data_IF_633091177772
#
_entry.id   IF_633091177772
#
_cell.length_a   1.000
_cell.length_b   1.000
_cell.length_c   1.000
_cell.angle_alpha   90.00
_cell.angle_beta   90.00
_cell.angle_gamma   90.00
#
_symmetry.space_group_name_H-M   'P 1'
#
loop_
_entity.id
_entity.type
_entity.pdbx_description
1 polymer ?
#
# COMPACT_ATOMS: atom_id res chain seq x y z
N UNK A 1 7.59 -5.92 13.40
CA UNK A 1 6.62 -6.69 12.31
C UNK A 1 6.48 -6.14 11.15
N UNK A 2 5.89 -4.66 11.23
CA UNK A 2 6.13 -3.52 10.13
C UNK A 2 6.69 -3.76 8.99
N UNK A 3 8.14 -3.64 9.64
CA UNK A 3 9.07 -3.08 8.81
C UNK A 3 9.69 -4.88 8.16
N UNK A 4 9.48 -5.72 8.22
CA UNK A 4 9.90 -7.11 8.15
C UNK A 4 8.67 -7.64 6.74
N UNK A 5 7.20 -7.31 7.01
CA UNK A 5 6.29 -7.16 6.28
C UNK A 5 6.79 -6.19 4.84
N UNK A 6 7.00 -5.23 5.38
CA UNK A 6 7.00 -4.33 4.03
C UNK A 6 8.38 -4.49 2.71
N UNK A 7 9.15 -5.32 3.89
CA UNK A 7 10.27 -5.88 2.72
C UNK A 7 10.02 -7.06 2.18
N UNK A 8 9.20 -8.18 2.73
CA UNK A 8 8.82 -9.35 2.26
C UNK A 8 7.90 -8.72 1.11
N UNK A 9 7.02 -7.90 1.46
CA UNK A 9 5.77 -7.53 0.30
C UNK A 9 6.83 -7.18 -1.28
N UNK A 10 8.02 -6.34 -0.51
CA UNK A 10 8.37 -5.48 -1.81
C UNK A 10 9.41 -6.30 -2.18
N UNK A 11 9.83 -7.24 -1.98
CA UNK A 11 10.69 -8.50 -2.49
C UNK A 11 9.82 -9.15 -3.56
N UNK A 12 8.75 -9.84 -2.97
CA UNK A 12 7.91 -10.59 -3.54
C UNK A 12 6.92 -9.80 -5.15
N UNK A 13 6.42 -8.75 -4.23
CA UNK A 13 5.94 -7.91 -5.75
C UNK A 13 7.15 -7.63 -6.97
N UNK A 14 8.43 -7.40 -6.78
CA UNK A 14 9.23 -7.51 -7.51
C UNK A 14 9.51 -8.70 -8.38
N UNK A 15 9.61 -9.40 -7.59
CA UNK A 15 10.25 -10.68 -7.97
C UNK A 15 9.53 -11.96 -8.45
N UNK A 16 7.87 -12.26 -7.92
CA UNK A 16 7.07 -13.28 -7.92
C UNK A 16 5.86 -13.01 -8.42
N UNK A 17 5.39 -11.88 -7.89
CA UNK A 17 3.83 -11.33 -8.53
C UNK A 17 3.52 -10.92 -10.08
N UNK A 18 2.76 -11.96 -10.69
CA UNK A 18 3.25 -11.83 -12.28
C UNK A 18 1.70 -11.44 -12.76
N UNK A 19 0.91 -10.47 -12.08
CA UNK A 19 -0.51 -10.04 -12.40
C UNK A 19 -0.11 -8.70 -13.37
N UNK A 20 -0.47 -9.13 -14.52
CA UNK A 20 -0.60 -7.49 -15.46
C UNK A 20 -1.32 -6.77 -14.88
N UNK A 21 -1.78 -6.87 -14.10
CA UNK A 21 -2.83 -5.30 -13.36
C UNK A 21 -1.65 -4.76 -12.48
N UNK A 22 -0.70 -5.13 -11.95
CA UNK A 22 0.10 -4.84 -11.22
C UNK A 22 1.65 -4.63 -11.72
N UNK A 23 1.87 -3.03 -12.44
CA UNK A 23 2.99 -2.40 -12.80
C UNK A 23 3.88 -1.94 -11.48
N UNK A 24 4.06 -0.94 -11.48
CA UNK A 24 5.83 -0.73 -10.85
C UNK A 24 4.45 0.21 -9.86
N UNK A 25 4.45 -0.50 -8.67
CA UNK A 25 4.03 0.04 -7.55
C UNK A 25 4.75 0.18 -6.25
N UNK A 26 4.85 0.97 -5.22
CA UNK A 26 5.77 1.09 -4.21
C UNK A 26 5.02 1.05 -2.85
N UNK A 27 5.44 0.27 -2.11
CA UNK A 27 4.72 0.18 -0.98
C UNK A 27 5.62 1.19 -0.10
N UNK A 28 4.66 1.95 0.46
CA UNK A 28 5.01 3.37 1.07
C UNK A 28 4.88 3.43 2.53
N UNK A 29 3.86 2.42 3.19
CA UNK A 29 3.59 2.05 4.53
C UNK A 29 3.05 0.86 4.84
N UNK A 30 3.29 0.18 5.77
CA UNK A 30 2.87 -1.10 6.43
C UNK A 30 2.27 -1.06 7.84
N UNK A 31 0.55 -0.75 8.16
CA UNK A 31 0.74 -0.57 9.36
C UNK A 31 -0.12 -1.78 9.87
N UNK A 32 0.67 -1.96 11.21
CA UNK A 32 -0.78 -3.57 11.74
C UNK A 32 -1.08 -3.24 12.84
N UNK A 33 -2.49 -3.82 12.59
CA UNK A 33 -3.46 -3.45 14.16
C UNK A 33 -2.48 -4.01 15.25
N UNK A 34 -3.36 -3.70 16.60
CA UNK A 34 -2.56 -3.89 17.87
C UNK A 34 -2.57 -5.72 18.11
N UNK A 35 -3.51 -6.47 17.72
CA UNK A 35 -3.52 -7.84 17.62
C UNK A 35 -3.05 -8.52 16.60
N UNK A 36 -2.06 -7.69 16.07
CA UNK A 36 -1.54 -8.50 15.04
C UNK A 36 -2.29 -9.17 13.53
N UNK A 37 -3.35 -8.52 14.03
CA UNK A 37 -5.01 -9.74 12.84
C UNK A 37 -4.62 -9.06 11.36
N UNK A 38 -4.47 -7.55 11.59
CA UNK A 38 -4.59 -6.77 9.87
C UNK A 38 -4.00 -6.12 9.99
N UNK A 39 -3.06 -5.77 8.51
CA UNK A 39 -1.95 -5.20 8.11
C UNK A 39 -3.02 -4.18 7.18
N UNK A 40 -2.80 -3.09 6.95
CA UNK A 40 -2.44 -2.08 5.78
C UNK A 40 -1.45 -1.91 5.43
N UNK A 41 -1.74 -2.20 4.10
CA UNK A 41 -0.31 -1.90 2.78
C UNK A 41 -0.34 -0.53 2.29
N UNK A 42 -0.24 0.26 2.58
CA UNK A 42 -0.34 1.77 1.72
C UNK A 42 1.02 1.14 0.31
N UNK A 43 0.23 1.78 -0.85
CA UNK A 43 0.89 1.61 -2.20
C UNK A 43 0.85 2.69 -2.79
N UNK A 44 1.90 2.92 -3.70
CA UNK A 44 1.80 4.63 -4.76
C UNK A 44 1.68 3.63 -5.80
N UNK A 45 1.11 4.18 -6.65
CA UNK A 45 1.16 3.72 -8.13
C UNK A 45 0.86 4.40 -9.38
N UNK A 46 1.73 4.66 -10.42
CA UNK A 46 1.56 5.78 -11.36
C UNK A 46 0.61 5.37 -12.04
N UNK A 47 0.24 6.29 -13.02
CA UNK A 47 -1.09 6.53 -13.75
C UNK A 47 -2.08 6.86 -13.49
N UNK A 48 -3.42 6.33 -14.02
CA UNK A 48 -4.82 7.02 -14.13
C UNK A 48 -5.55 6.60 -12.72
N UNK A 49 -6.56 7.33 -12.54
CA UNK A 49 -7.33 6.36 -11.42
C UNK A 49 -7.54 4.81 -11.85
N UNK A 50 -8.26 4.80 -12.88
CA UNK A 50 -8.69 3.08 -13.37
C UNK A 50 -7.32 2.19 -13.32
N UNK A 51 -6.52 2.83 -13.68
CA UNK A 51 -4.64 1.96 -13.60
C UNK A 51 -4.58 1.73 -11.91
N UNK A 52 -4.88 2.79 -10.82
CA UNK A 52 -4.45 2.29 -9.80
C UNK A 52 -5.41 1.46 -9.08
N UNK A 53 -6.94 1.59 -9.35
CA UNK A 53 -7.88 0.55 -9.10
C UNK A 53 -6.98 -0.60 -9.31
N UNK A 54 -7.60 -0.84 -10.72
CA UNK A 54 -6.74 -2.44 -11.28
C UNK A 54 -5.60 -2.91 -10.45
N UNK A 55 -4.38 -2.07 -9.86
CA UNK A 55 -3.22 -2.35 -9.28
C UNK A 55 -3.50 -2.97 -8.09
N UNK A 56 -4.60 -2.12 -7.37
CA UNK A 56 -4.73 -2.61 -6.17
C UNK A 56 -6.08 -3.71 -5.96
N UNK A 57 -6.43 -4.01 -6.85
CA UNK A 57 -7.58 -5.31 -7.21
C UNK A 57 -6.56 -6.59 -7.39
N UNK A 58 -5.38 -6.09 -8.19
CA UNK A 58 -4.44 -7.38 -8.62
C UNK A 58 -3.75 -7.56 -7.42
N UNK A 59 -3.51 -6.37 -6.74
CA UNK A 59 -2.64 -6.77 -5.25
C UNK A 59 -3.51 -7.72 -4.03
N UNK A 60 -4.45 -7.07 -4.42
CA UNK A 60 -6.03 -7.95 -3.46
C UNK A 60 -5.91 -9.10 -3.51
N UNK A 61 -5.99 -9.80 -4.78
CA UNK A 61 -5.77 -10.95 -5.60
C UNK A 61 -4.82 -11.83 -5.57
N UNK A 62 -3.60 -11.11 -4.99
CA UNK A 62 -2.17 -11.64 -4.39
C UNK A 62 -1.41 -11.79 -3.08
N UNK A 63 -2.81 -11.03 -2.05
CA UNK A 63 -2.64 -10.77 -0.85
C UNK A 63 -2.65 -12.96 0.04
N UNK A 64 -3.01 -13.58 -0.61
CA UNK A 64 -2.74 -15.01 0.21
C UNK A 64 -1.84 -15.62 -0.10
N UNK A 65 -0.83 -15.22 -1.49
CA UNK A 65 0.31 -15.22 -1.45
C UNK A 65 1.60 -15.00 -1.04
N UNK A 66 1.04 -13.55 -1.26
CA UNK A 66 2.12 -12.68 -0.46
C UNK A 66 1.84 -12.99 1.44
N UNK A 67 1.16 -13.36 2.03
CA UNK A 67 0.72 -13.68 3.17
C UNK A 67 1.23 -14.66 3.81
N UNK A 68 1.72 -15.82 2.60
CA UNK A 68 1.85 -17.20 2.99
C UNK A 68 3.98 -16.79 2.72
N UNK A 69 4.25 -15.86 2.18
CA UNK A 69 5.40 -15.67 2.04
C UNK A 69 5.75 -14.32 3.19
N UNK A 70 4.99 -14.29 3.98
CA UNK A 70 6.15 -13.41 5.16
C UNK A 70 5.00 -14.37 6.21
N UNK A 71 4.68 -15.40 6.12
CA UNK A 71 4.92 -16.33 6.87
C UNK A 71 5.99 -17.27 7.40
N UNK A 72 6.59 -17.15 6.44
CA UNK A 72 8.12 -18.39 6.60
C UNK A 72 8.66 -17.33 6.82
N UNK A 73 8.82 -15.69 6.54
CA UNK A 73 9.92 -14.83 6.62
C UNK A 73 9.72 -14.37 8.60
N UNK A 74 8.76 -14.53 9.43
CA UNK A 74 7.96 -14.05 10.63
C UNK A 74 7.93 -14.78 11.27
N UNK A 75 8.82 -15.33 13.02
CA UNK A 75 9.04 -15.55 13.70
C UNK A 75 7.72 -16.30 14.71
N UNK A 76 6.54 -15.37 14.25
CA UNK A 76 5.26 -14.86 15.42
C UNK A 76 4.37 -16.24 14.40
N UNK A 77 3.21 -16.99 15.38
CA UNK A 77 2.03 -17.77 15.16
C UNK A 77 1.47 -17.18 14.21
N UNK A 78 1.22 -15.57 14.26
CA UNK A 78 -0.04 -15.14 13.70
C UNK A 78 0.92 -14.00 12.58
N UNK A 79 0.48 -14.31 11.18
CA UNK A 79 0.15 -13.39 10.34
C UNK A 79 -0.71 -12.74 9.87
N UNK A 80 -0.71 -11.09 9.70
CA UNK A 80 -1.98 -10.55 9.63
C UNK A 80 -2.42 -10.81 8.53
N UNK A 81 -3.64 -10.42 8.09
CA UNK A 81 -4.25 -10.46 6.89
C UNK A 81 -4.05 -9.00 6.23
N UNK A 82 -3.05 -9.05 4.52
CA UNK A 82 -3.00 -8.26 4.59
C UNK A 82 -4.38 -7.35 3.41
N UNK A 83 -4.07 -6.13 3.67
CA UNK A 83 -5.36 -5.20 2.75
C UNK A 83 -4.79 -4.16 2.11
N UNK A 84 -4.46 -4.08 1.24
CA UNK A 84 -3.81 -2.93 0.34
C UNK A 84 -5.00 -1.65 -0.05
N UNK A 85 -4.17 -0.59 0.38
CA UNK A 85 -5.15 0.96 -0.56
C UNK A 85 -3.89 1.67 -0.96
N UNK A 86 -4.72 2.55 -1.58
CA UNK A 86 -3.86 3.57 -2.41
C UNK A 86 -3.50 4.74 -1.07
N UNK A 87 -2.07 4.79 -1.23
CA UNK A 87 -1.49 6.10 -0.39
C UNK A 87 -1.87 7.46 -1.43
N UNK A 88 -2.35 7.76 -0.59
CA UNK A 88 -3.07 9.01 -1.17
C UNK A 88 -2.50 10.14 -0.28
N UNK A 89 -1.97 10.55 0.75
CA UNK A 89 -1.44 11.35 1.66
C UNK A 89 -0.51 12.66 1.03
N UNK A 90 0.00 12.09 0.26
CA UNK A 90 0.88 13.26 -0.27
C UNK A 90 -0.12 14.41 -1.29
N UNK A 91 -1.19 13.42 -2.06
CA UNK A 91 -2.11 14.04 -2.89
C UNK A 91 -3.50 14.65 -1.94
N UNK A 92 -3.81 14.43 -0.94
CA UNK A 92 -4.28 14.96 0.17
C UNK A 92 -3.74 16.47 0.71
N UNK A 93 -2.51 16.29 1.24
CA UNK A 93 -1.67 17.16 1.23
C UNK A 93 -0.95 18.33 0.19
N UNK A 94 -1.40 18.40 -0.55
CA UNK A 94 -0.74 19.37 -2.22
C UNK A 94 -2.73 19.83 -2.11
N UNK A 95 -3.73 19.17 -2.00
CA UNK A 95 -4.83 19.76 -2.04
C UNK A 95 -5.48 20.63 -0.67
N UNK A 96 -4.83 20.15 0.28
CA UNK A 96 -4.86 20.70 1.25
C UNK A 96 -4.14 22.75 1.13
N UNK A 97 -3.07 22.29 0.52
CA UNK A 97 -2.13 23.33 0.89
C UNK A 97 -2.80 24.67 -0.38
N UNK A 98 -3.72 24.11 -1.59
CA UNK A 98 -4.31 24.71 -2.56
C UNK A 98 -4.94 25.33 -2.17
N UNK A 99 -6.01 24.49 -1.11
CA UNK A 99 -7.30 25.54 -0.68
C UNK A 99 -6.79 26.81 0.10
N UNK A 100 -6.05 26.37 0.79
CA UNK A 100 -5.45 27.62 1.85
C UNK A 100 -4.71 28.42 1.09
N UNK A 101 -4.02 28.32 -0.12
CA UNK A 101 -3.24 29.32 -0.91
C UNK A 101 -4.60 30.01 -1.36
N UNK A 102 -5.95 29.68 -1.54
CA UNK A 102 -6.99 30.18 -2.15
C UNK A 102 -7.59 30.75 -1.39
N UNK A 103 -7.72 30.92 -0.20
CA UNK A 103 -8.32 31.45 1.44
C UNK A 103 -7.47 32.65 1.24
N UNK A 104 -5.92 32.52 1.61
CA UNK A 104 -4.98 33.58 1.74
C UNK A 104 -5.33 34.51 0.72
N UNK A 105 -5.12 34.29 -0.62
CA UNK A 105 -6.11 35.32 -1.71
C UNK A 105 -7.22 35.85 -1.51
N UNK A 106 -7.92 35.33 -1.18
CA UNK A 106 -9.07 36.13 -1.10
C UNK A 106 -9.38 37.03 0.18
N UNK A 107 -8.10 36.88 0.91
CA UNK A 107 -8.31 37.98 2.30
C UNK A 107 -7.49 39.05 2.06
N UNK A 108 -6.96 38.84 0.81
CA UNK A 108 -5.75 40.14 0.68
C UNK A 108 -6.23 40.91 -0.82
#
# INVERSE_FOLDING_TARGET
MAETLRQVITEALAREVRDPRVGFVTVTAVLVSNDLSHARVLVSVPGEEGEKTRAVEGLQSAAGFLRSRAARALTTRTVPELHFELDRGLEHAVRINELLNSIRREET
#
